data_IF_033070872898
#
_entry.id   IF_033070872898
#
_cell.length_a   1.000
_cell.length_b   1.000
_cell.length_c   1.000
_cell.angle_alpha   90.00
_cell.angle_beta   90.00
_cell.angle_gamma   90.00
#
_symmetry.space_group_name_H-M   'P 1'
#
loop_
_entity.id
_entity.type
_entity.pdbx_description
1 polymer ?
#
# COMPACT_ATOMS: atom_id res chain seq x y z
N UNK A 1 78.94 -4.14 -16.96
CA UNK A 1 78.86 -2.89 -15.90
C UNK A 1 77.07 -2.59 -15.70
N UNK A 2 76.88 -2.51 -14.77
CA UNK A 2 75.20 -2.30 -14.13
C UNK A 2 73.94 -2.83 -14.75
N UNK A 3 73.70 -3.63 -13.71
CA UNK A 3 72.06 -3.39 -12.83
C UNK A 3 71.42 -3.96 -13.48
N UNK A 4 69.57 -4.47 -13.33
CA UNK A 4 69.77 -4.58 -11.96
C UNK A 4 68.06 -5.91 -11.90
N UNK A 5 68.48 -6.98 -11.08
CA UNK A 5 67.35 -7.70 -10.99
C UNK A 5 66.35 -7.14 -10.00
N UNK A 6 64.90 -7.71 -9.48
CA UNK A 6 64.13 -8.65 -9.61
C UNK A 6 63.03 -7.86 -9.59
N UNK A 7 61.58 -9.31 -9.71
CA UNK A 7 60.97 -10.02 -9.22
C UNK A 7 59.75 -10.91 -10.02
N UNK A 8 59.39 -12.00 -9.97
CA UNK A 8 59.06 -13.18 -9.52
C UNK A 8 57.98 -13.14 -8.73
N UNK A 9 56.68 -13.82 -9.49
CA UNK A 9 56.08 -14.97 -8.99
C UNK A 9 55.56 -15.46 -10.13
N UNK A 10 55.81 -16.75 -10.01
CA UNK A 10 54.92 -18.16 -10.30
C UNK A 10 54.24 -18.41 -10.79
N UNK A 11 54.13 -18.67 -11.94
CA UNK A 11 52.73 -19.69 -12.56
C UNK A 11 52.92 -21.50 -11.91
N UNK A 12 52.06 -21.65 -11.63
CA UNK A 12 52.14 -23.41 -11.42
C UNK A 12 50.45 -23.68 -12.04
N UNK A 13 50.30 -24.07 -13.58
CA UNK A 13 49.10 -25.04 -13.49
C UNK A 13 49.44 -26.32 -12.64
N UNK A 14 47.87 -26.94 -12.58
CA UNK A 14 47.45 -28.93 -12.42
C UNK A 14 46.32 -28.29 -13.47
N UNK A 15 45.79 -28.54 -14.78
CA UNK A 15 46.41 -29.57 -15.98
C UNK A 15 45.58 -31.07 -14.95
N UNK A 16 44.22 -31.43 -15.76
CA UNK A 16 43.79 -31.68 -16.61
C UNK A 16 42.39 -32.32 -16.64
N UNK A 17 41.17 -32.23 -17.36
CA UNK A 17 40.56 -32.93 -17.90
C UNK A 17 39.48 -33.71 -17.13
N UNK A 18 38.32 -33.56 -16.61
CA UNK A 18 36.75 -34.24 -17.25
C UNK A 18 36.04 -33.35 -18.06
N UNK A 19 35.73 -34.44 -19.06
CA UNK A 19 34.85 -33.59 -20.05
C UNK A 19 33.49 -33.60 -19.59
N UNK A 20 32.73 -32.38 -19.30
CA UNK A 20 31.70 -32.24 -18.93
C UNK A 20 30.83 -31.20 -20.57
N UNK A 21 30.37 -31.21 -21.24
CA UNK A 21 29.60 -30.63 -21.96
C UNK A 21 28.39 -30.03 -21.67
N UNK A 22 28.33 -28.51 -22.44
CA UNK A 22 28.15 -26.80 -21.68
C UNK A 22 26.35 -26.73 -21.03
N UNK A 23 26.38 -26.26 -19.93
CA UNK A 23 25.34 -25.79 -19.51
C UNK A 23 24.79 -24.83 -20.61
N UNK A 24 22.93 -25.37 -20.62
CA UNK A 24 22.27 -24.59 -21.30
C UNK A 24 21.19 -24.61 -20.11
N UNK A 25 20.40 -23.54 -19.80
CA UNK A 25 19.27 -22.94 -18.93
C UNK A 25 18.22 -23.79 -18.26
N UNK A 26 19.31 -23.90 -16.74
CA UNK A 26 18.43 -23.18 -15.64
C UNK A 26 18.78 -21.88 -15.20
N UNK A 27 17.19 -21.22 -15.91
CA UNK A 27 16.48 -20.30 -15.77
C UNK A 27 16.77 -20.03 -14.75
N UNK A 28 17.96 -19.64 -14.21
CA UNK A 28 17.57 -19.22 -12.52
C UNK A 28 17.17 -17.87 -12.56
N UNK A 29 15.69 -17.66 -12.44
CA UNK A 29 14.85 -16.97 -11.68
C UNK A 29 15.39 -16.36 -10.49
N UNK A 30 16.12 -15.89 -10.69
CA UNK A 30 16.10 -14.32 -9.99
C UNK A 30 15.29 -13.93 -9.56
N UNK A 31 14.24 -14.17 -9.19
CA UNK A 31 13.27 -13.54 -8.46
C UNK A 31 14.03 -12.38 -7.33
N UNK A 32 14.31 -11.19 -8.63
CA UNK A 32 15.72 -10.01 -7.57
C UNK A 32 14.15 -9.59 -6.25
N UNK A 33 14.80 -9.87 -5.35
CA UNK A 33 13.87 -9.52 -4.19
C UNK A 33 14.09 -8.14 -4.30
N UNK A 34 13.24 -7.17 -4.20
CA UNK A 34 12.72 -5.64 -4.38
C UNK A 34 13.12 -5.57 -3.24
N UNK A 35 13.65 -4.54 -2.17
CA UNK A 35 13.50 -4.54 -0.65
C UNK A 35 12.01 -4.52 -0.43
N UNK A 36 11.69 -4.97 0.91
CA UNK A 36 10.13 -5.25 1.12
C UNK A 36 10.01 -3.51 1.17
N UNK A 37 10.70 -3.00 1.92
CA UNK A 37 10.67 -1.44 1.62
C UNK A 37 10.40 -0.44 0.35
N UNK A 38 11.17 -0.97 -0.37
CA UNK A 38 10.88 -0.05 -1.88
C UNK A 38 9.46 -0.66 -2.46
N UNK A 39 9.18 -1.89 -2.27
CA UNK A 39 8.09 -2.61 -2.50
C UNK A 39 6.29 -1.45 -2.03
N UNK A 40 6.98 -1.66 -0.72
CA UNK A 40 5.94 -0.67 0.15
C UNK A 40 5.77 0.67 -0.40
N UNK A 41 6.58 1.32 -0.27
CA UNK A 41 6.95 2.39 -1.31
C UNK A 41 6.44 3.12 -2.27
N UNK A 42 6.65 2.16 -3.18
CA UNK A 42 5.99 2.03 -4.57
C UNK A 42 4.49 1.82 -4.25
N UNK A 43 3.99 0.96 -3.19
CA UNK A 43 2.27 0.88 -3.32
C UNK A 43 2.04 1.88 -2.62
N UNK A 44 2.62 2.44 -1.75
CA UNK A 44 1.96 3.79 -1.25
C UNK A 44 1.67 5.19 -2.22
N UNK A 45 2.94 5.40 -2.84
CA UNK A 45 3.29 6.23 -3.96
C UNK A 45 2.35 6.17 -4.80
N UNK A 46 1.58 4.96 -5.30
CA UNK A 46 0.81 4.31 -5.85
C UNK A 46 -0.87 4.60 -5.63
N UNK A 47 -0.95 4.41 -4.59
CA UNK A 47 -2.24 4.90 -3.97
C UNK A 47 -2.03 6.67 -3.53
N UNK A 48 -1.50 7.29 -3.09
CA UNK A 48 -1.32 8.70 -3.25
C UNK A 48 -2.00 9.13 -4.90
N UNK A 49 -0.95 8.56 -5.62
CA UNK A 49 -1.83 9.20 -6.95
C UNK A 49 -2.51 8.89 -7.51
N UNK A 50 -3.41 7.68 -6.67
CA UNK A 50 -4.96 7.13 -7.35
C UNK A 50 -6.03 8.59 -6.69
N UNK A 51 -4.97 8.71 -5.11
CA UNK A 51 -6.50 9.07 -4.36
C UNK A 51 -6.63 10.58 -4.72
N UNK A 52 -5.37 11.56 -5.13
CA UNK A 52 -5.15 12.50 -5.86
C UNK A 52 -5.92 12.83 -7.33
N UNK A 53 -5.80 11.70 -8.25
CA UNK A 53 -6.34 11.73 -9.65
C UNK A 53 -7.98 11.82 -9.00
N UNK A 54 -8.52 10.68 -8.45
CA UNK A 54 -9.79 10.94 -7.65
C UNK A 54 -10.65 11.66 -7.30
N UNK A 55 -9.34 12.78 -6.26
CA UNK A 55 -9.77 14.24 -6.05
C UNK A 55 -10.32 15.01 -6.73
N UNK A 56 -9.30 14.75 -8.07
CA UNK A 56 -9.95 15.89 -9.41
C UNK A 56 -10.94 15.28 -9.83
N UNK A 57 -11.21 13.98 -9.83
CA UNK A 57 -12.49 13.83 -10.31
C UNK A 57 -13.55 13.92 -9.94
N UNK A 58 -13.54 14.18 -8.98
CA UNK A 58 -14.78 14.56 -7.54
C UNK A 58 -15.36 16.09 -8.20
N UNK A 59 -14.08 16.46 -8.17
CA UNK A 59 -14.10 18.35 -8.25
C UNK A 59 -14.78 18.61 -10.45
N UNK A 60 -14.34 17.74 -10.76
CA UNK A 60 -14.86 17.84 -12.03
C UNK A 60 -16.28 17.55 -12.49
N UNK A 61 -16.54 16.20 -11.99
CA UNK A 61 -17.77 15.69 -12.36
C UNK A 61 -18.63 16.16 -11.08
N UNK A 62 -19.99 17.06 -10.73
CA UNK A 62 -20.99 16.87 -10.13
C UNK A 62 -22.17 16.46 -11.26
N UNK A 63 -22.29 15.42 -11.28
CA UNK A 63 -23.81 14.33 -11.64
C UNK A 63 -25.16 14.92 -10.98
N UNK A 64 -26.10 14.60 -11.66
CA UNK A 64 -27.53 14.96 -10.74
C UNK A 64 -26.86 14.39 -9.28
N UNK A 65 -27.57 15.23 -8.54
CA UNK A 65 -27.57 15.44 -7.02
C UNK A 65 -28.51 13.75 -6.54
N UNK A 66 -28.95 13.54 -6.85
CA UNK A 66 -30.10 11.64 -6.36
C UNK A 66 -29.18 10.78 -6.31
N UNK A 67 -28.23 10.54 -7.49
CA UNK A 67 -27.84 9.29 -7.72
C UNK A 67 -26.17 9.39 -6.98
N UNK A 68 -25.79 10.84 -7.25
CA UNK A 68 -24.78 10.94 -6.35
C UNK A 68 -24.57 10.75 -4.92
N UNK A 69 -25.73 10.99 -4.00
CA UNK A 69 -25.89 10.93 -3.08
C UNK A 69 -26.14 9.19 -2.58
N UNK A 70 -27.02 8.45 -3.27
CA UNK A 70 -26.95 6.74 -3.06
C UNK A 70 -25.18 6.41 -3.19
N UNK A 71 -24.45 6.99 -4.04
CA UNK A 71 -23.03 6.25 -4.33
C UNK A 71 -22.38 6.73 -3.32
N UNK A 72 -22.61 8.01 -2.75
CA UNK A 72 -21.55 8.40 -2.05
C UNK A 72 -21.39 7.62 -0.75
N UNK A 73 -22.84 7.79 -0.32
CA UNK A 73 -23.08 7.00 0.93
C UNK A 73 -22.99 5.62 0.54
N UNK A 74 -23.28 4.92 -0.30
CA UNK A 74 -22.87 3.32 -0.03
C UNK A 74 -21.49 2.97 -0.62
N UNK A 75 -20.19 3.60 -1.13
CA UNK A 75 -18.88 3.74 -1.44
C UNK A 75 -18.09 4.17 -0.07
N UNK A 76 -19.11 5.07 1.01
CA UNK A 76 -18.53 5.35 2.11
C UNK A 76 -18.81 4.43 3.54
N UNK A 77 -19.79 3.99 3.31
CA UNK A 77 -20.24 3.36 4.51
C UNK A 77 -19.76 1.69 3.43
N UNK A 78 -18.65 0.91 3.08
CA UNK A 78 -18.37 0.35 2.19
C UNK A 78 -16.84 0.41 2.75
N UNK A 79 -16.45 1.76 2.35
CA UNK A 79 -14.92 2.12 2.98
C UNK A 79 -15.04 1.98 4.49
N UNK A 80 -15.67 2.64 5.60
CA UNK A 80 -15.50 2.30 6.72
C UNK A 80 -15.81 0.90 7.50
N UNK A 81 -17.11 -0.15 6.79
CA UNK A 81 -16.97 -1.45 7.13
C UNK A 81 -15.52 -2.07 6.95
N UNK A 82 -14.59 -1.74 5.78
CA UNK A 82 -14.10 -2.60 5.49
C UNK A 82 -12.45 -2.28 6.57
N UNK A 83 -12.22 -0.71 6.56
CA UNK A 83 -11.62 -0.30 7.73
C UNK A 83 -11.85 -0.99 9.12
N UNK A 84 -13.41 -1.30 9.89
CA UNK A 84 -13.95 -1.68 10.73
C UNK A 84 -13.10 -2.99 10.99
N UNK A 85 -13.44 -3.86 9.43
CA UNK A 85 -13.04 -5.30 9.77
C UNK A 85 -11.31 -5.29 9.42
N UNK A 86 -10.61 -4.46 8.86
CA UNK A 86 -9.31 -4.27 8.88
C UNK A 86 -8.96 -4.22 10.48
N UNK A 87 -9.63 -3.43 11.39
CA UNK A 87 -9.21 -2.63 12.57
C UNK A 87 -9.31 -4.00 13.45
N UNK A 88 -10.63 -5.26 13.22
CA UNK A 88 -10.79 -6.11 13.95
C UNK A 88 -9.73 -7.05 13.66
N UNK A 89 -9.38 -7.68 12.38
CA UNK A 89 -8.48 -8.48 11.94
C UNK A 89 -7.06 -8.40 12.60
N UNK A 90 -6.97 -7.14 12.04
CA UNK A 90 -5.47 -6.77 12.54
C UNK A 90 -5.23 -7.25 13.93
N UNK A 91 -5.92 -6.30 14.98
CA UNK A 91 -6.31 -6.60 16.29
C UNK A 91 -6.00 -7.89 16.51
N UNK A 92 -6.93 -8.53 16.21
CA UNK A 92 -6.54 -10.47 16.70
C UNK A 92 -5.40 -10.63 16.25
N UNK A 93 -4.85 -10.53 14.63
CA UNK A 93 -3.16 -11.23 14.70
C UNK A 93 -2.31 -10.77 15.47
N UNK A 94 -2.12 -9.42 15.80
CA UNK A 94 -0.95 -8.27 16.86
C UNK A 94 -1.34 -8.76 18.05
N UNK A 95 -2.50 -9.23 18.66
CA UNK A 95 -2.41 -10.15 19.80
C UNK A 95 -1.98 -11.43 20.32
N UNK A 96 -2.28 -12.32 19.18
CA UNK A 96 -1.72 -13.59 19.37
C UNK A 96 -0.65 -13.53 18.27
N UNK A 97 -0.48 -13.20 17.56
CA UNK A 97 1.21 -13.49 16.84
C UNK A 97 2.32 -12.55 17.29
N UNK A 98 1.99 -11.17 17.28
CA UNK A 98 3.27 -10.20 17.17
C UNK A 98 2.80 -9.48 18.17
N UNK A 99 3.12 -9.73 19.77
CA UNK A 99 2.71 -8.51 20.81
C UNK A 99 3.71 -7.26 20.85
N UNK A 100 5.01 -7.43 20.05
CA UNK A 100 5.69 -6.79 19.39
C UNK A 100 4.95 -5.75 19.04
N UNK A 101 4.16 -5.65 18.00
CA UNK A 101 2.99 -4.55 17.36
C UNK A 101 2.40 -3.94 18.29
N UNK A 102 2.13 -4.10 19.72
CA UNK A 102 1.07 -3.60 20.15
C UNK A 102 1.18 -2.31 20.17
N UNK A 103 2.14 -1.52 20.17
CA UNK A 103 2.53 -0.28 20.47
C UNK A 103 2.33 0.95 19.34
N UNK A 104 3.05 0.06 17.54
CA UNK A 104 2.68 0.73 16.81
C UNK A 104 0.99 0.38 16.07
N UNK A 105 0.90 -0.52 16.28
CA UNK A 105 -1.01 -1.07 15.80
C UNK A 105 -1.78 -0.12 17.05
N UNK A 106 -1.89 0.08 18.31
CA UNK A 106 -2.44 1.26 18.92
C UNK A 106 -2.67 2.45 18.46
N UNK A 107 -1.49 3.00 17.45
CA UNK A 107 -1.79 4.45 17.13
C UNK A 107 -2.38 4.63 16.06
N UNK A 108 -2.31 3.84 14.72
CA UNK A 108 -2.87 3.57 13.89
C UNK A 108 -4.76 2.92 14.39
N UNK A 109 -4.58 1.97 14.91
CA UNK A 109 -5.86 1.53 14.89
C UNK A 109 -6.47 2.68 15.73
N UNK A 110 -6.47 3.64 16.78
CA UNK A 110 -7.21 5.17 17.33
C UNK A 110 -7.42 6.00 16.13
N UNK A 111 -6.57 6.43 15.58
CA UNK A 111 -6.96 7.08 14.59
C UNK A 111 -7.54 6.54 13.40
N UNK A 112 -7.59 5.51 12.74
CA UNK A 112 -8.54 4.91 11.35
C UNK A 112 -9.98 4.35 12.47
N UNK A 113 -9.85 4.13 14.35
CA UNK A 113 -11.32 4.68 14.54
C UNK A 113 -12.31 5.73 14.76
N UNK A 114 -11.09 6.73 14.95
CA UNK A 114 -11.60 8.36 15.00
C UNK A 114 -11.89 8.67 13.07
N UNK A 115 -11.25 7.95 12.41
CA UNK A 115 -11.70 8.30 11.17
C UNK A 115 -13.39 7.50 10.35
N UNK A 116 -13.59 6.42 11.11
CA UNK A 116 -14.37 5.73 10.07
C UNK A 116 -15.68 6.30 11.68
N UNK A 117 -15.37 6.70 12.37
CA UNK A 117 -16.49 7.34 13.44
C UNK A 117 -16.68 8.77 12.84
N UNK A 118 -16.26 9.34 12.35
CA UNK A 118 -16.12 10.57 11.45
C UNK A 118 -16.91 10.67 9.93
N UNK A 119 -16.62 9.37 9.58
CA UNK A 119 -17.10 9.49 8.01
C UNK A 119 -18.13 8.72 7.90
N UNK A 120 -19.29 8.05 8.70
CA UNK A 120 -20.71 7.80 8.83
C UNK A 120 -21.33 8.53 8.89
N UNK A 121 -21.88 9.17 8.02
CA UNK A 121 -22.59 10.26 7.78
C UNK A 121 -24.13 9.83 7.53
N UNK A 122 -25.16 10.03 7.61
CA UNK A 122 -26.53 9.46 7.08
C UNK A 122 -26.79 11.11 6.02
N UNK A 123 -26.17 11.34 4.88
CA UNK A 123 -26.66 12.62 4.25
C UNK A 123 -27.94 12.77 3.76
N UNK A 124 -28.81 13.66 4.12
CA UNK A 124 -30.03 14.56 3.49
C UNK A 124 -30.18 15.31 2.98
N UNK A 125 -29.00 15.80 2.78
CA UNK A 125 -29.02 17.33 1.70
C UNK A 125 -27.89 17.69 0.75
N UNK A 126 -27.46 18.61 -0.13
CA UNK A 126 -26.73 18.80 -1.35
C UNK A 126 -25.07 18.77 -0.18
N UNK A 127 -25.35 19.81 0.84
CA UNK A 127 -24.36 19.93 1.52
C UNK A 127 -23.48 18.77 2.49
N UNK A 128 -24.40 17.46 2.75
CA UNK A 128 -24.11 16.94 3.86
C UNK A 128 -23.34 15.48 2.69
N UNK A 129 -23.77 15.93 1.48
CA UNK A 129 -22.94 14.93 0.05
C UNK A 129 -21.60 15.57 -0.08
N UNK A 130 -21.72 17.14 0.50
CA UNK A 130 -20.18 17.60 -0.32
C UNK A 130 -19.28 17.26 1.18
N UNK A 131 -19.79 17.36 2.45
CA UNK A 131 -19.47 17.02 3.39
C UNK A 131 -18.87 15.37 3.37
N UNK A 132 -19.51 14.57 3.21
CA UNK A 132 -19.52 12.93 2.81
C UNK A 132 -18.59 12.73 2.01
N UNK A 133 -18.40 13.58 0.79
CA UNK A 133 -17.30 13.74 -0.22
C UNK A 133 -15.64 13.92 0.13
N UNK A 134 -15.75 15.08 1.28
CA UNK A 134 -14.51 15.38 1.81
C UNK A 134 -14.33 14.81 2.87
N UNK A 135 -15.13 14.17 4.14
CA UNK A 135 -14.51 12.89 5.02
C UNK A 135 -14.22 11.44 4.23
N UNK A 136 -14.45 11.29 2.96
CA UNK A 136 -14.27 10.11 2.44
C UNK A 136 -13.14 10.29 1.72
N UNK A 137 -12.26 11.70 1.15
CA UNK A 137 -11.03 12.09 0.74
C UNK A 137 -10.17 11.74 1.87
N UNK A 138 -10.72 12.94 3.74
CA UNK A 138 -9.73 12.78 4.10
C UNK A 138 -9.58 11.64 4.27
N UNK A 139 -10.37 10.45 4.78
CA UNK A 139 -10.42 9.27 5.65
C UNK A 139 -9.53 8.06 4.40
N UNK A 140 -9.52 7.95 3.12
CA UNK A 140 -8.93 7.47 2.33
C UNK A 140 -7.23 8.25 2.52
N UNK A 141 -7.08 9.04 2.55
CA UNK A 141 -5.87 10.16 2.94
C UNK A 141 -5.31 9.54 4.33
N UNK A 142 -5.67 9.59 4.61
CA UNK A 142 -5.55 9.58 6.49
C UNK A 142 -5.37 7.62 6.72
N UNK A 143 -5.83 6.48 5.73
CA UNK A 143 -5.54 5.67 6.03
C UNK A 143 -4.40 5.44 5.28
N UNK A 144 -3.98 6.06 4.40
CA UNK A 144 -2.57 5.45 3.59
C UNK A 144 -1.37 6.70 4.27
N UNK A 145 -1.93 8.02 4.76
CA UNK A 145 -0.81 8.57 5.74
C UNK A 145 -0.27 7.49 6.80
N UNK A 146 -1.24 7.11 7.70
CA UNK A 146 -0.77 6.27 8.73
C UNK A 146 -0.12 5.00 8.11
N UNK A 147 -0.61 4.35 6.97
CA UNK A 147 0.34 3.45 7.15
C UNK A 147 1.43 3.53 6.07
N UNK A 148 2.06 4.86 5.74
CA UNK A 148 3.11 5.56 5.33
C UNK A 148 3.90 5.99 6.72
N UNK A 149 3.40 6.30 7.38
CA UNK A 149 4.02 6.45 9.13
C UNK A 149 4.54 5.06 9.58
N UNK A 150 3.57 4.55 9.70
CA UNK A 150 3.19 2.71 9.91
C UNK A 150 4.94 2.24 9.36
N UNK A 151 4.66 2.02 7.96
CA UNK A 151 6.45 1.88 7.14
C UNK A 151 7.48 2.48 7.57
N UNK A 152 7.44 3.43 7.65
CA UNK A 152 8.64 3.88 8.13
C UNK A 152 9.43 3.23 9.74
N UNK A 153 8.71 2.50 9.73
CA UNK A 153 8.79 1.59 11.44
C UNK A 153 10.09 0.46 10.80
N UNK A 154 9.56 -0.05 10.13
CA UNK A 154 10.18 -0.83 9.33
C UNK A 154 11.38 -1.28 9.60
N UNK A 155 12.58 -0.60 8.98
CA UNK A 155 14.13 -0.43 9.15
C UNK A 155 14.38 -0.64 10.58
N UNK A 156 13.53 0.32 11.57
CA UNK A 156 14.05 -0.05 12.86
C UNK A 156 13.38 -1.59 13.80
N UNK A 157 12.88 -2.36 12.98
CA UNK A 157 12.51 -3.50 13.87
C UNK A 157 13.00 -5.03 13.08
N UNK A 158 12.65 -5.98 14.27
CA UNK A 158 13.54 -7.39 13.73
C UNK A 158 12.65 -8.03 12.55
N UNK A 159 13.02 -8.66 11.94
CA UNK A 159 13.10 -9.17 10.22
C UNK A 159 11.28 -9.80 10.53
N UNK A 160 10.79 -10.65 11.57
CA UNK A 160 9.54 -11.10 12.06
C UNK A 160 8.60 -9.97 12.04
N UNK A 161 8.78 -8.77 12.69
CA UNK A 161 8.06 -7.35 13.12
C UNK A 161 7.77 -6.60 12.13
N UNK A 162 9.38 -6.72 10.75
CA UNK A 162 9.05 -6.12 9.18
C UNK A 162 8.47 -6.61 8.70
N UNK A 163 7.82 -7.88 8.45
CA UNK A 163 6.72 -8.86 8.02
C UNK A 163 5.28 -8.36 8.35
N UNK A 164 5.01 -8.42 9.32
CA UNK A 164 4.09 -8.05 10.04
C UNK A 164 4.07 -6.48 9.77
N UNK A 165 4.42 -5.72 9.85
CA UNK A 165 4.46 -4.66 9.64
C UNK A 165 3.93 -4.24 7.80
N UNK A 166 4.67 -4.65 7.24
CA UNK A 166 4.74 -4.27 6.09
C UNK A 166 3.07 -4.92 5.33
N UNK A 167 2.85 -6.48 6.15
CA UNK A 167 1.75 -6.64 5.39
C UNK A 167 0.20 -5.98 5.96
N UNK A 168 0.16 -5.66 7.24
CA UNK A 168 -0.60 -4.87 7.72
C UNK A 168 -0.87 -3.14 7.16
N UNK A 169 0.21 -3.12 6.90
CA UNK A 169 0.57 -1.48 5.69
C UNK A 169 0.06 -1.61 4.66
N UNK A 170 0.00 -3.11 4.06
CA UNK A 170 -0.31 -3.60 2.60
C UNK A 170 -1.26 -3.42 2.69
N UNK A 171 -1.89 -4.21 3.75
CA UNK A 171 -3.50 -4.30 3.44
C UNK A 171 -4.48 -3.10 3.69
N UNK A 172 -4.04 -2.28 4.66
CA UNK A 172 -4.40 -0.40 4.80
C UNK A 172 -4.16 -0.02 3.05
N UNK A 173 -3.22 0.22 2.77
CA UNK A 173 -3.29 0.80 1.10
C UNK A 173 -3.91 0.27 0.25
N UNK A 174 -4.05 -1.24 0.27
CA UNK A 174 -5.35 -2.11 -0.35
C UNK A 174 -6.33 -1.67 -0.64
N UNK A 175 -6.85 -1.64 0.92
CA UNK A 175 -8.00 -0.90 1.36
C UNK A 175 -8.62 0.42 1.02
N UNK A 176 -7.65 1.54 0.94
CA UNK A 176 -7.80 2.91 0.28
C UNK A 176 -7.21 2.70 -1.29
N UNK A 177 -6.66 1.93 -2.18
CA UNK A 177 -7.25 2.02 -3.32
C UNK A 177 -7.87 1.55 -3.62
N UNK A 178 -8.11 0.59 -3.23
CA UNK A 178 -9.82 -0.09 -3.56
C UNK A 178 -11.30 0.89 -3.71
N UNK A 179 -11.16 1.30 -2.44
CA UNK A 179 -12.17 2.61 -2.10
C UNK A 179 -12.02 3.47 -3.23
N UNK A 180 -10.91 3.88 -3.27
CA UNK A 180 -10.75 5.21 -4.18
C UNK A 180 -10.81 4.54 -6.16
N UNK A 181 -10.35 2.96 -6.18
CA UNK A 181 -11.01 2.78 -7.37
C UNK A 181 -12.16 2.34 -7.51
N UNK A 182 -12.81 2.21 -6.70
CA UNK A 182 -14.37 1.68 -7.03
C UNK A 182 -15.24 3.05 -7.24
N UNK A 183 -15.24 4.04 -6.48
CA UNK A 183 -15.82 5.26 -6.77
C UNK A 183 -15.32 6.22 -8.05
N UNK A 184 -14.23 5.90 -8.21
CA UNK A 184 -13.79 6.54 -9.61
C UNK A 184 -14.29 6.06 -10.69
N UNK A 185 -14.57 5.01 -10.73
CA UNK A 185 -15.04 3.94 -11.64
C UNK A 185 -15.95 4.38 -12.05
N UNK A 186 -16.50 4.25 -10.66
CA UNK A 186 -18.78 4.86 -10.83
C UNK A 186 -18.79 6.18 -11.15
N UNK A 187 -18.05 7.13 -10.99
CA UNK A 187 -17.57 8.82 -11.53
C UNK A 187 -17.88 8.70 -13.04
N UNK A 188 -16.76 8.08 -13.31
CA UNK A 188 -16.31 7.88 -14.66
C UNK A 188 -18.07 6.85 -15.71
N UNK A 189 -18.21 6.19 -15.01
CA UNK A 189 -19.66 5.41 -15.74
C UNK A 189 -20.73 6.74 -15.59
N UNK A 190 -20.81 7.10 -14.85
CA UNK A 190 -22.28 8.12 -14.60
C UNK A 190 -21.80 9.24 -15.63
N UNK A 191 -20.61 9.78 -16.21
CA UNK A 191 -20.38 10.74 -17.05
C UNK A 191 -20.18 10.28 -18.66
N UNK A 192 -20.33 8.97 -18.79
CA UNK A 192 -19.92 8.57 -20.33
C UNK A 192 -21.54 8.82 -21.09
N UNK A 193 -21.87 9.18 -21.94
CA UNK A 193 -23.29 9.69 -22.32
C UNK A 193 -23.74 8.02 -22.90
N UNK A 194 -25.12 8.07 -22.45
CA UNK A 194 -25.63 6.20 -22.80
C UNK A 194 -26.21 6.26 -24.18
N UNK A 195 -25.65 5.41 -25.01
CA UNK A 195 -25.93 5.46 -26.44
C UNK A 195 -27.30 5.28 -26.90
#
# INVERSE_FOLDING_TARGET
MKCLVPFILAVVLVATEGKVVPASDVESQQTGTQPLEKTLTDHINAAKNLISSLGAQMQEHMPDQGDILNTMQEHTNNFAKNVNEYLKNVTEEVKAKSPELENLWTNMKTKLSDMVDNIQVNPETTEQVNQLRAKFQEGVQTLVTESENTAKAISENSAKVQEGIAKFTKQAIDIAMQASQNLNNHLQQATTPQP
#
